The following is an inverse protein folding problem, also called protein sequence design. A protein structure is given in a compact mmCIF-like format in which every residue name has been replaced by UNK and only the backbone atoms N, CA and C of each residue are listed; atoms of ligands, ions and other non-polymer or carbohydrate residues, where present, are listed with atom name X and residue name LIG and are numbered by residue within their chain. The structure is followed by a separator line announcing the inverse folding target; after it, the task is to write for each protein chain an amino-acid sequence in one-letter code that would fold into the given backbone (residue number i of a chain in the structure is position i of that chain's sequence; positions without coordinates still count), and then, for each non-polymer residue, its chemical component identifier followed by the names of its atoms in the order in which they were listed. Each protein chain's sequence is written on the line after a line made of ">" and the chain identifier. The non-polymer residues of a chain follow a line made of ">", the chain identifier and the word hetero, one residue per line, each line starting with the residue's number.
data_IF_329151238748
#
_entry.id   IF_329151238748
#
_cell.length_a   1.000
_cell.length_b   1.000
_cell.length_c   1.000
_cell.angle_alpha   90.00
_cell.angle_beta   90.00
_cell.angle_gamma   90.00
#
_symmetry.space_group_name_H-M   'P 1'
#
loop_
_entity.id
_entity.type
_entity.pdbx_description
1 polymer ?
#
# COMPACT_ATOMS: atom_id res chain seq x y z
N UNK A 1 40.82 29.55 17.74
CA UNK A 1 39.32 29.30 17.68
C UNK A 1 38.58 28.94 16.40
N UNK A 2 38.64 27.23 16.46
CA UNK A 2 38.44 27.16 14.72
C UNK A 2 36.75 27.47 14.72
N UNK A 3 36.55 27.90 13.42
CA UNK A 3 35.29 28.58 12.92
C UNK A 3 34.23 27.22 12.12
N UNK A 4 33.28 26.67 13.26
CA UNK A 4 32.91 25.77 12.69
C UNK A 4 31.42 25.76 11.46
N UNK A 5 32.02 25.73 10.13
CA UNK A 5 31.24 25.67 8.90
C UNK A 5 29.63 24.76 9.07
N UNK A 6 28.67 25.76 8.52
CA UNK A 6 27.48 24.80 8.70
C UNK A 6 26.91 24.75 6.64
N UNK A 7 26.59 23.77 6.93
CA UNK A 7 25.84 24.32 5.29
C UNK A 7 24.30 23.79 5.45
N UNK A 8 23.27 24.07 4.84
CA UNK A 8 21.89 24.68 4.64
C UNK A 8 21.44 23.81 3.49
N UNK A 9 20.38 22.89 4.14
CA UNK A 9 20.06 22.05 3.35
C UNK A 9 18.49 21.77 3.45
N UNK A 10 17.57 22.17 1.86
CA UNK A 10 16.24 22.20 2.19
C UNK A 10 15.34 20.84 2.15
N UNK A 11 14.60 19.99 3.01
CA UNK A 11 14.06 18.97 2.90
C UNK A 11 12.46 18.80 2.59
N UNK A 12 12.09 17.79 1.72
CA UNK A 12 11.07 18.24 1.83
C UNK A 12 9.91 17.18 3.04
N UNK A 13 9.20 17.44 3.57
CA UNK A 13 7.99 16.92 4.55
C UNK A 13 7.07 16.69 4.16
N UNK A 14 6.17 15.39 4.98
CA UNK A 14 4.87 14.83 4.52
C UNK A 14 3.93 16.58 5.36
N UNK A 15 2.70 16.71 4.73
CA UNK A 15 1.93 18.09 5.32
C UNK A 15 1.91 18.23 6.31
N UNK A 16 0.98 17.16 6.78
CA UNK A 16 0.43 16.27 8.14
C UNK A 16 1.93 16.64 9.15
N UNK A 17 3.17 16.18 8.93
CA UNK A 17 4.25 16.15 9.64
C UNK A 17 4.67 17.84 9.87
N UNK A 18 4.46 18.61 9.23
CA UNK A 18 4.74 20.14 9.38
C UNK A 18 3.63 20.96 9.82
N UNK A 19 2.47 20.13 9.88
CA UNK A 19 1.39 21.42 10.48
C UNK A 19 1.70 20.60 12.49
N UNK A 20 2.16 19.86 12.60
CA UNK A 20 2.75 19.27 14.05
C UNK A 20 3.46 19.61 13.96
N UNK A 21 4.64 20.00 13.46
CA UNK A 21 6.29 20.27 13.79
C UNK A 21 5.76 22.36 14.11
N UNK A 22 5.03 23.33 13.58
CA UNK A 22 4.30 24.21 13.45
C UNK A 22 3.28 24.44 14.91
N UNK A 23 3.30 23.48 15.59
CA UNK A 23 1.98 23.73 16.36
C UNK A 23 2.62 23.64 17.85
N UNK A 24 4.12 22.69 17.44
CA UNK A 24 5.27 22.63 18.56
C UNK A 24 5.79 23.64 19.03
N UNK A 25 5.81 24.97 17.92
CA UNK A 25 6.32 26.43 17.92
C UNK A 25 7.71 26.22 18.04
N UNK A 26 7.94 27.41 18.26
CA UNK A 26 9.69 27.98 18.77
C UNK A 26 9.84 27.25 20.17
N UNK A 27 9.25 26.61 20.56
CA UNK A 27 10.02 25.37 21.58
C UNK A 27 11.01 24.38 21.72
N UNK A 28 11.37 24.19 20.34
CA UNK A 28 12.44 23.19 19.65
C UNK A 28 13.01 23.16 18.48
N UNK A 29 14.33 23.45 18.58
CA UNK A 29 15.46 24.03 17.64
C UNK A 29 15.19 22.69 16.19
N UNK A 30 14.11 22.89 15.28
CA UNK A 30 14.30 21.24 14.66
C UNK A 30 15.28 21.06 13.80
N UNK A 31 16.48 21.97 13.52
CA UNK A 31 17.52 21.86 12.89
C UNK A 31 18.25 20.52 14.08
N UNK A 32 18.76 21.09 15.39
CA UNK A 32 19.17 20.31 16.61
C UNK A 32 18.63 18.61 16.51
N UNK A 33 17.55 18.59 16.13
CA UNK A 33 16.33 17.24 16.14
C UNK A 33 16.85 16.73 15.25
N UNK A 34 16.70 17.39 14.05
CA UNK A 34 17.11 16.78 12.97
C UNK A 34 18.50 16.21 12.37
N UNK A 35 19.60 16.95 12.79
CA UNK A 35 20.84 16.85 12.88
C UNK A 35 21.01 15.19 13.62
N UNK A 36 20.56 14.80 15.04
CA UNK A 36 20.59 14.05 16.02
C UNK A 36 20.35 13.17 15.34
N UNK A 37 18.64 12.87 14.65
CA UNK A 37 18.30 11.73 14.04
C UNK A 37 18.74 11.45 12.69
N UNK A 38 19.55 12.42 11.69
CA UNK A 38 20.26 11.72 10.85
C UNK A 38 21.89 11.22 11.47
N UNK A 39 22.60 11.63 12.62
CA UNK A 39 23.81 10.99 13.09
C UNK A 39 23.42 9.59 13.14
N UNK A 40 21.69 9.30 13.99
CA UNK A 40 21.72 8.41 14.86
C UNK A 40 21.67 6.97 13.64
N UNK A 41 20.61 7.96 12.45
CA UNK A 41 20.64 6.89 11.10
C UNK A 41 21.74 6.76 10.69
N UNK A 42 23.14 7.53 10.48
CA UNK A 42 24.11 7.69 9.39
C UNK A 42 25.24 6.16 10.92
N UNK A 43 24.99 6.66 11.84
CA UNK A 43 25.33 5.15 12.71
C UNK A 43 24.93 3.90 12.63
N UNK A 44 23.74 4.17 12.73
CA UNK A 44 23.17 2.27 11.92
C UNK A 44 23.79 1.72 10.37
N UNK A 45 23.56 2.97 9.94
CA UNK A 45 23.95 2.94 8.58
C UNK A 45 25.27 2.07 8.37
N UNK A 46 26.29 2.61 9.19
CA UNK A 46 27.56 2.07 9.22
C UNK A 46 28.30 3.32 8.54
N UNK A 47 29.82 3.49 8.79
CA UNK A 47 30.64 4.50 7.98
C UNK A 47 30.25 4.06 6.56
N UNK A 48 29.82 5.12 5.78
CA UNK A 48 30.17 5.07 4.26
C UNK A 48 31.51 5.55 4.25
N UNK A 49 32.28 4.14 3.84
CA UNK A 49 33.04 4.57 3.19
C UNK A 49 33.42 5.40 1.36
N UNK A 50 33.49 6.00 1.32
CA UNK A 50 33.62 7.10 0.07
C UNK A 50 34.53 5.09 -0.97
N UNK A 51 34.16 5.17 -1.71
CA UNK A 51 34.38 4.15 -2.40
C UNK A 51 35.00 4.52 -3.45
N UNK A 52 36.24 5.21 -3.59
CA UNK A 52 37.28 5.46 -4.48
C UNK A 52 37.90 4.60 -5.33
N UNK A 53 37.96 3.18 -5.22
CA UNK A 53 38.46 2.14 -6.13
C UNK A 53 37.12 1.08 -6.52
N UNK A 54 37.64 1.04 -7.29
CA UNK A 54 37.16 -0.45 -8.21
C UNK A 54 36.92 -1.79 -7.36
N UNK A 55 37.82 -1.73 -6.73
CA UNK A 55 37.61 -3.28 -5.67
C UNK A 55 36.90 -2.73 -4.32
N UNK A 56 37.15 -1.77 -4.06
CA UNK A 56 36.18 -1.10 -3.06
C UNK A 56 35.00 -1.40 -3.49
N UNK A 57 34.34 -0.85 -4.93
CA UNK A 57 32.83 -1.44 -5.34
C UNK A 57 32.75 -2.69 -5.56
N UNK A 58 33.34 -3.66 -6.01
CA UNK A 58 33.19 -5.24 -5.78
C UNK A 58 32.94 -5.73 -4.20
N UNK A 59 33.87 -5.07 -3.14
CA UNK A 59 33.39 -5.83 -2.27
C UNK A 59 32.05 -4.95 -1.70
N UNK A 60 31.49 -4.00 -1.79
CA UNK A 60 30.15 -3.72 -1.43
C UNK A 60 29.40 -4.26 -2.24
N UNK A 61 29.67 -4.39 -3.24
CA UNK A 61 28.67 -5.35 -3.66
C UNK A 61 28.41 -6.99 -3.74
N UNK A 62 29.43 -7.39 -3.32
CA UNK A 62 29.73 -8.95 -2.43
C UNK A 62 28.99 -8.92 -1.14
N UNK A 63 29.29 -7.83 -0.39
CA UNK A 63 29.02 -7.94 0.70
C UNK A 63 27.46 -7.56 1.13
N UNK A 64 26.45 -6.78 -0.23
CA UNK A 64 25.39 -6.65 -0.26
C UNK A 64 24.52 -7.99 -0.96
N UNK A 65 25.52 -8.79 -1.50
CA UNK A 65 24.99 -10.10 -2.13
C UNK A 65 24.81 -11.32 -0.89
N UNK A 66 25.90 -11.17 -0.07
CA UNK A 66 26.20 -12.23 1.08
C UNK A 66 25.33 -11.70 2.45
N UNK A 67 24.82 -10.43 2.19
CA UNK A 67 24.44 -9.88 3.52
C UNK A 67 22.71 -10.03 2.65
N UNK A 68 22.40 -10.62 2.11
CA UNK A 68 21.05 -11.32 1.71
C UNK A 68 21.24 -12.75 2.73
N UNK A 69 20.28 -12.73 3.74
CA UNK A 69 20.17 -13.77 4.45
C UNK A 69 19.40 -15.19 2.98
N UNK A 70 20.23 -16.01 3.34
CA UNK A 70 19.35 -17.31 2.57
C UNK A 70 17.71 -17.08 2.72
N UNK A 71 16.84 -16.39 1.94
CA UNK A 71 15.82 -16.57 1.99
C UNK A 71 14.94 -16.94 3.16
N UNK A 72 14.65 -16.71 4.21
CA UNK A 72 13.86 -16.81 5.27
C UNK A 72 12.63 -15.94 4.84
N UNK A 73 11.67 -15.97 4.50
CA UNK A 73 10.56 -15.32 3.56
C UNK A 73 10.28 -14.30 5.02
N UNK A 74 10.58 -13.25 4.54
CA UNK A 74 10.11 -11.65 5.46
C UNK A 74 8.89 -11.62 6.09
N UNK A 75 9.10 -12.38 7.00
CA UNK A 75 7.18 -12.29 7.39
C UNK A 75 7.15 -10.95 7.68
N UNK A 76 5.90 -10.22 6.91
CA UNK A 76 5.44 -8.83 7.03
C UNK A 76 3.92 -8.99 7.73
N UNK A 77 4.12 -7.95 8.88
CA UNK A 77 2.92 -8.40 10.19
C UNK A 77 1.92 -7.62 9.55
N UNK A 78 2.33 -6.30 8.81
CA UNK A 78 1.50 -5.35 7.61
C UNK A 78 0.62 -6.07 6.81
N UNK A 79 1.47 -6.98 6.14
CA UNK A 79 0.75 -8.10 5.46
C UNK A 79 -0.23 -8.86 5.93
N UNK A 80 0.24 -9.84 7.08
CA UNK A 80 -1.00 -10.61 7.39
C UNK A 80 -1.59 -10.10 8.00
N UNK A 81 -1.87 -8.80 8.97
CA UNK A 81 -2.90 -7.73 9.20
C UNK A 81 -4.00 -7.67 8.02
N UNK A 82 -3.78 -7.21 7.09
CA UNK A 82 -3.92 -6.77 5.86
C UNK A 82 -4.73 -8.41 5.30
N UNK A 83 -4.30 -9.31 5.17
CA UNK A 83 -4.92 -10.45 4.90
C UNK A 83 -6.03 -11.06 5.23
N UNK A 84 -5.56 -10.89 6.99
CA UNK A 84 -6.75 -11.37 8.11
C UNK A 84 -8.17 -10.16 8.10
N UNK A 85 -7.41 -9.00 7.88
CA UNK A 85 -9.06 -8.04 7.74
C UNK A 85 -9.26 -8.44 6.55
N UNK A 86 -8.83 -9.13 4.87
CA UNK A 86 -9.66 -9.24 3.86
C UNK A 86 -10.48 -10.49 4.15
N UNK A 87 -9.83 -11.42 4.40
CA UNK A 87 -10.29 -12.98 4.83
C UNK A 87 -11.62 -12.97 5.22
N UNK A 88 -11.65 -11.90 6.72
CA UNK A 88 -12.84 -11.35 7.56
C UNK A 88 -13.93 -10.85 6.93
N UNK A 89 -13.40 -9.48 6.49
CA UNK A 89 -14.45 -8.54 6.80
C UNK A 89 -14.73 -8.32 5.12
N UNK A 90 -13.77 -8.59 4.25
CA UNK A 90 -14.27 -8.23 2.44
C UNK A 90 -14.50 -9.17 1.76
N UNK A 91 -13.88 -10.26 1.73
CA UNK A 91 -13.37 -11.51 0.90
C UNK A 91 -14.79 -12.29 0.73
N UNK A 92 -15.44 -12.95 0.34
CA UNK A 92 -16.52 -13.72 0.22
C UNK A 92 -15.81 -15.22 -0.29
N UNK A 93 -16.90 -16.62 -0.18
CA UNK A 93 -16.09 -17.90 -0.15
C UNK A 93 -15.41 -18.02 -1.51
N UNK A 94 -15.97 -17.30 -2.45
CA UNK A 94 -15.40 -17.85 -3.83
C UNK A 94 -14.07 -16.98 -4.14
N UNK A 95 -13.99 -16.26 -3.14
CA UNK A 95 -12.59 -15.62 -3.60
C UNK A 95 -11.39 -16.08 -2.38
N UNK A 96 -12.38 -16.30 -1.31
CA UNK A 96 -10.78 -17.14 -1.00
C UNK A 96 -10.86 -18.50 -1.69
N UNK A 97 -11.81 -19.66 -2.11
CA UNK A 97 -11.77 -20.72 -2.55
C UNK A 97 -10.49 -19.92 -4.18
N UNK A 98 -10.58 -19.43 -4.42
CA UNK A 98 -9.99 -18.97 -5.73
C UNK A 98 -8.56 -18.20 -5.23
N UNK A 99 -8.40 -18.15 -3.86
CA UNK A 99 -6.84 -17.62 -3.70
C UNK A 99 -5.98 -19.00 -3.18
N UNK A 100 -7.34 -20.10 -2.11
CA UNK A 100 -6.80 -21.57 -2.34
C UNK A 100 -6.28 -21.84 -3.42
N UNK A 101 -6.88 -22.15 -4.53
CA UNK A 101 -6.58 -22.72 -5.75
C UNK A 101 -5.69 -22.36 -6.00
N UNK A 102 -5.14 -20.49 -6.17
CA UNK A 102 -4.16 -20.11 -6.95
C UNK A 102 -2.59 -20.71 -6.05
N UNK A 103 -2.94 -20.56 -4.71
CA UNK A 103 -2.44 -21.49 -3.96
C UNK A 103 -0.97 -22.76 -4.80
N UNK A 104 -2.41 -23.76 -4.40
CA UNK A 104 -2.24 -25.23 -4.80
C UNK A 104 -1.58 -25.03 -6.06
N UNK A 105 -1.78 -24.08 -7.26
CA UNK A 105 -1.33 -24.20 -8.53
C UNK A 105 0.11 -23.74 -8.35
N UNK A 106 0.08 -23.02 -7.70
CA UNK A 106 2.02 -22.58 -7.68
C UNK A 106 2.57 -23.55 -6.58
N UNK A 107 3.14 -24.57 -7.24
CA UNK A 107 4.32 -25.42 -6.37
C UNK A 107 5.14 -24.77 -5.43
N UNK A 108 4.64 -24.89 -3.78
CA UNK A 108 4.97 -24.60 -2.99
C UNK A 108 6.54 -24.33 -2.67
N UNK A 109 7.33 -24.87 -3.52
CA UNK A 109 8.86 -24.83 -3.80
C UNK A 109 8.93 -22.70 -4.48
N UNK A 110 7.50 -22.22 -5.04
CA UNK A 110 7.39 -21.04 -5.83
C UNK A 110 6.69 -20.01 -5.90
N UNK A 111 5.75 -20.43 -4.26
CA UNK A 111 4.91 -19.79 -3.69
C UNK A 111 5.18 -18.11 -3.69
N UNK A 112 6.73 -18.50 -2.69
CA UNK A 112 6.84 -16.92 -2.31
C UNK A 112 7.89 -16.11 -3.72
N UNK A 113 8.09 -16.53 -4.65
CA UNK A 113 8.91 -16.40 -5.19
C UNK A 113 7.77 -15.58 -6.64
N UNK A 114 6.75 -16.23 -6.74
CA UNK A 114 5.81 -16.27 -7.74
C UNK A 114 5.07 -14.46 -7.04
N UNK A 115 4.80 -14.39 -5.68
CA UNK A 115 4.08 -13.35 -5.10
C UNK A 115 5.28 -12.39 -4.76
N UNK A 116 6.97 -12.33 -5.07
CA UNK A 116 7.81 -11.27 -5.01
C UNK A 116 7.53 -10.47 -6.35
N UNK A 117 7.49 -11.55 -7.53
CA UNK A 117 7.45 -11.14 -9.15
C UNK A 117 6.60 -9.91 -8.86
N UNK A 118 6.20 -9.15 -9.76
CA UNK A 118 5.06 -8.31 -10.28
C UNK A 118 3.87 -8.83 -11.09
N UNK A 119 4.25 -9.83 -11.21
CA UNK A 119 3.25 -10.75 -12.73
C UNK A 119 2.35 -11.28 -11.63
N UNK A 120 3.15 -12.19 -10.53
CA UNK A 120 2.41 -13.25 -9.93
C UNK A 120 1.62 -12.81 -8.92
N UNK A 121 1.99 -11.37 -8.29
CA UNK A 121 0.88 -10.82 -7.22
C UNK A 121 -0.09 -9.89 -8.23
N UNK A 122 -0.10 -9.64 -9.48
CA UNK A 122 -1.21 -9.30 -10.52
C UNK A 122 -1.80 -10.26 -10.62
N UNK A 123 -1.30 -11.27 -10.79
CA UNK A 123 -2.36 -12.65 -10.95
C UNK A 123 -3.29 -13.01 -9.74
N UNK A 124 -2.30 -12.83 -8.63
CA UNK A 124 -2.89 -13.35 -7.35
C UNK A 124 -3.99 -12.30 -7.42
N UNK A 125 -4.17 -10.86 -7.82
CA UNK A 125 -4.95 -9.43 -7.50
C UNK A 125 -5.94 -9.83 -8.40
N UNK A 126 -5.86 -10.45 -9.76
CA UNK A 126 -7.21 -10.91 -10.70
C UNK A 126 -7.47 -12.06 -10.70
N UNK A 127 -7.25 -12.91 -9.79
CA UNK A 127 -8.10 -14.18 -9.43
C UNK A 127 -8.97 -13.73 -8.48
N UNK A 128 -8.45 -12.80 -7.26
CA UNK A 128 -9.25 -12.72 -5.82
C UNK A 128 -9.56 -11.10 -5.69
N UNK A 129 -9.94 -10.01 -6.57
CA UNK A 129 -10.17 -8.84 -6.84
C UNK A 129 -11.46 -9.23 -7.64
N UNK A 130 -12.52 -9.03 -7.40
CA UNK A 130 -13.95 -8.38 -8.47
C UNK A 130 -13.56 -7.45 -9.88
N UNK A 131 -14.01 -7.94 -10.91
CA UNK A 131 -13.58 -7.71 -12.09
C UNK A 131 -13.89 -6.41 -12.12
N UNK A 132 -15.05 -5.76 -11.28
CA UNK A 132 -15.10 -4.48 -11.33
C UNK A 132 -13.75 -3.86 -10.16
N UNK A 133 -13.53 -4.29 -9.55
CA UNK A 133 -12.24 -3.60 -8.74
C UNK A 133 -10.98 -3.37 -9.45
N UNK A 134 -10.51 -4.48 -10.80
CA UNK A 134 -9.68 -4.34 -11.36
C UNK A 134 -9.82 -3.37 -12.70
N UNK A 135 -11.44 -3.05 -13.32
CA UNK A 135 -11.23 -2.44 -14.54
C UNK A 135 -11.25 -1.04 -13.65
N UNK A 136 -11.57 -0.90 -12.22
CA UNK A 136 -11.49 0.42 -11.99
C UNK A 136 -9.68 0.66 -11.28
N UNK A 137 -9.47 0.35 -11.20
CA UNK A 137 -7.75 0.13 -11.12
C UNK A 137 -6.92 0.66 -12.63
N UNK A 138 -7.66 0.26 -13.19
CA UNK A 138 -6.95 0.49 -14.90
C UNK A 138 -7.77 1.03 -15.62
N UNK A 139 -9.09 1.80 -14.95
CA UNK A 139 -9.23 2.89 -16.08
C UNK A 139 -8.38 3.95 -15.34
N UNK A 140 -8.20 4.30 -14.14
CA UNK A 140 -7.51 5.90 -13.62
C UNK A 140 -6.24 5.54 -14.05
N UNK A 141 -5.26 4.45 -14.18
CA UNK A 141 -4.04 4.86 -14.92
C UNK A 141 -4.06 5.80 -16.87
N UNK A 142 -5.59 5.23 -16.93
CA UNK A 142 -5.78 5.83 -18.74
C UNK A 142 -6.31 7.31 -18.40
N UNK A 143 -6.90 7.54 -17.24
CA UNK A 143 -7.25 9.29 -17.27
C UNK A 143 -5.86 10.17 -16.63
N UNK A 144 -5.20 9.18 -15.93
CA UNK A 144 -3.98 10.27 -15.37
C UNK A 144 -3.15 10.94 -16.29
N UNK A 145 -3.38 10.09 -17.52
CA UNK A 145 -2.26 10.25 -18.77
C UNK A 145 -2.60 11.18 -19.76
N UNK A 146 -4.39 11.84 -19.37
CA UNK A 146 -4.81 13.17 -20.30
C UNK A 146 -4.90 14.30 -19.89
N UNK A 147 -4.07 15.29 -19.06
CA UNK A 147 -4.53 16.36 -18.76
C UNK A 147 -5.43 16.97 -19.27
N UNK A 148 -6.29 17.50 -18.61
CA UNK A 148 -7.36 18.56 -18.50
C UNK A 148 -6.90 19.64 -18.02
N UNK A 149 -6.58 20.44 -19.40
CA UNK A 149 -6.66 21.81 -19.63
C UNK A 149 -8.32 22.26 -19.68
N UNK A 150 -8.71 22.58 -18.39
CA UNK A 150 -10.09 23.48 -18.49
C UNK A 150 -9.92 24.38 -18.43
N UNK A 151 -10.10 25.42 -19.57
CA UNK A 151 -10.24 26.82 -19.50
C UNK A 151 -11.37 27.27 -18.84
N UNK A 152 -11.31 28.24 -17.82
CA UNK A 152 -11.89 28.69 -17.11
C UNK A 152 -13.40 29.54 -18.27
N UNK A 153 -14.42 28.89 -18.67
CA UNK A 153 -15.64 29.67 -18.79
C UNK A 153 -16.61 29.40 -17.74
N UNK A 154 -17.15 30.46 -16.80
CA UNK A 154 -17.33 32.03 -16.27
C UNK A 154 -19.31 31.74 -17.31
N UNK A 155 -19.67 32.19 -15.84
CA UNK A 155 -21.39 32.45 -15.92
C UNK A 155 -22.40 31.24 -15.14
N UNK A 156 -23.45 31.44 -14.84
CA UNK A 156 -24.06 32.83 -14.41
C UNK A 156 -25.02 31.92 -13.60
N UNK A 157 -25.86 32.96 -12.55
CA UNK A 157 -27.30 33.06 -11.66
C UNK A 157 -28.33 32.12 -12.47
N UNK A 158 -29.21 31.36 -11.81
CA UNK A 158 -30.24 32.33 -11.37
C UNK A 158 -31.54 30.94 -10.40
N UNK A 159 -32.22 31.65 -9.79
CA UNK A 159 -33.04 31.21 -8.71
C UNK A 159 -34.36 30.45 -9.37
N UNK A 160 -34.89 29.31 -8.52
CA UNK A 160 -36.18 28.97 -8.11
C UNK A 160 -37.06 27.80 -8.62
N UNK A 161 -37.11 26.78 -8.28
CA UNK A 161 -38.68 26.38 -8.16
C UNK A 161 -39.25 25.16 -7.25
N UNK A 162 -40.60 25.21 -6.71
CA UNK A 162 -41.08 25.13 -5.37
C UNK A 162 -42.01 23.87 -6.44
N UNK A 163 -42.09 22.58 -6.16
CA UNK A 163 -42.88 21.74 -6.84
C UNK A 163 -42.64 20.30 -5.85
N UNK A 164 -44.26 20.57 -4.99
CA UNK A 164 -43.78 19.11 -3.91
C UNK A 164 -44.86 17.92 -4.68
N UNK A 165 -44.25 16.98 -4.33
CA UNK A 165 -45.05 15.60 -5.26
C UNK A 165 -43.98 14.31 -4.38
N UNK A 166 -45.14 13.73 -2.91
CA UNK A 166 -44.27 12.94 -1.69
C UNK A 166 -45.17 11.76 -2.53
N UNK A 167 -45.05 11.26 -2.84
CA UNK A 167 -46.04 9.79 -3.08
C UNK A 167 -45.15 8.79 -2.04
N UNK A 168 -45.73 7.72 -1.34
CA UNK A 168 -45.08 6.82 -0.56
C UNK A 168 -45.20 5.49 -1.01
N UNK A 169 -44.16 4.95 -0.88
CA UNK A 169 -44.07 3.25 -1.30
C UNK A 169 -43.27 2.97 -2.52
N UNK A 170 -41.92 3.22 -2.19
CA UNK A 170 -40.85 2.47 -2.88
C UNK A 170 -39.85 1.55 -2.02
N UNK A 171 -40.11 0.86 -1.26
CA UNK A 171 -38.96 -0.51 -0.82
C UNK A 171 -37.73 -0.51 -1.14
N UNK A 172 -36.67 0.79 -1.09
CA UNK A 172 -34.93 0.72 -1.57
C UNK A 172 -34.71 -0.69 -0.68
N UNK A 173 -34.71 -1.51 -1.46
CA UNK A 173 -34.31 -2.94 -0.88
C UNK A 173 -32.38 -3.56 -1.50
N UNK A 174 -32.21 -2.41 -2.22
CA UNK A 174 -31.23 -2.60 -3.03
C UNK A 174 -29.79 -1.44 -2.54
N UNK A 175 -29.91 -1.35 -0.97
CA UNK A 175 -28.91 -0.40 -0.47
C UNK A 175 -27.48 -1.31 0.02
N UNK A 176 -27.73 -2.78 0.61
CA UNK A 176 -26.71 -3.28 1.47
C UNK A 176 -25.57 -3.98 0.41
N UNK A 177 -25.61 -4.58 -0.70
CA UNK A 177 -24.57 -4.71 -1.69
C UNK A 177 -24.07 -3.63 -2.08
N UNK A 178 -24.01 -2.93 -2.61
CA UNK A 178 -23.57 -1.52 -2.53
C UNK A 178 -22.29 -1.22 -1.95
N UNK A 179 -22.79 -1.43 -0.81
CA UNK A 179 -21.92 -0.87 0.34
C UNK A 179 -20.86 -1.69 0.46
N UNK A 180 -20.71 -3.04 0.02
CA UNK A 180 -20.02 -4.03 0.45
C UNK A 180 -19.05 -3.62 -0.56
N UNK A 181 -19.15 -3.62 -2.11
CA UNK A 181 -18.41 -3.28 -3.28
C UNK A 181 -17.65 -2.32 -2.76
N UNK A 182 -17.99 -0.88 -2.54
CA UNK A 182 -17.50 0.21 -2.31
C UNK A 182 -16.00 0.08 -1.31
N UNK A 183 -16.61 -0.99 0.21
CA UNK A 183 -15.40 -1.30 0.74
C UNK A 183 -13.69 -2.10 0.30
N UNK A 184 -14.77 -2.79 -0.30
CA UNK A 184 -13.72 -4.11 -1.34
C UNK A 184 -12.71 -3.16 -2.41
N UNK A 185 -13.11 -2.76 -2.87
CA UNK A 185 -12.32 -1.21 -3.94
C UNK A 185 -11.82 -0.83 -3.05
N UNK A 186 -12.28 0.01 -2.06
CA UNK A 186 -11.20 1.20 -1.36
C UNK A 186 -10.01 0.29 -0.79
N UNK A 187 -10.05 -0.77 -0.35
CA UNK A 187 -9.17 -1.97 0.37
C UNK A 187 -7.60 -1.96 -0.36
N UNK A 188 -8.75 -2.87 -1.81
CA UNK A 188 -7.33 -2.95 -2.44
C UNK A 188 -7.09 -1.97 -3.15
N UNK A 189 -7.40 -0.99 -3.08
CA UNK A 189 -6.82 1.05 -3.68
C UNK A 189 -5.80 1.18 -2.52
N UNK A 190 -6.00 0.64 -1.40
CA UNK A 190 -5.36 1.16 -0.09
C UNK A 190 -3.93 0.65 0.15
N UNK A 191 -4.50 -0.80 -0.52
CA UNK A 191 -3.43 -1.97 0.09
C UNK A 191 -2.36 -1.99 -1.82
N UNK A 192 -2.81 -1.36 -3.12
CA UNK A 192 -2.39 -1.06 -4.11
C UNK A 192 -1.37 0.37 -4.34
N UNK A 193 -2.26 1.61 -3.54
CA UNK A 193 -1.49 2.66 -3.49
C UNK A 193 -0.25 3.05 -2.67
N UNK A 194 -0.39 2.22 -1.87
CA UNK A 194 0.46 2.36 -0.72
C UNK A 194 1.28 1.23 -0.86
N UNK A 195 1.21 0.67 -1.89
CA UNK A 195 2.46 -0.34 -2.11
C UNK A 195 3.53 -0.63 -1.15
N UNK A 196 3.22 -1.54 0.25
CA UNK A 196 4.22 -0.93 1.15
C UNK A 196 5.38 -2.07 0.16
N UNK A 197 6.42 -1.08 0.55
CA UNK A 197 7.90 -1.46 -0.28
C UNK A 197 8.38 -2.60 0.86
N UNK A 198 7.48 -3.08 2.08
CA UNK A 198 8.08 -4.31 2.91
C UNK A 198 8.22 -5.18 2.06
N UNK A 199 9.09 -6.06 2.14
CA UNK A 199 9.59 -7.45 1.27
C UNK A 199 8.63 -8.24 1.90
N UNK A 200 8.42 -9.42 1.75
CA UNK A 200 7.27 -9.81 2.04
C UNK A 200 5.90 -9.85 2.31
N UNK A 201 5.51 -8.60 1.79
CA UNK A 201 3.91 -8.57 2.38
C UNK A 201 2.96 -9.01 1.72
N UNK A 202 3.26 -9.58 0.74
CA UNK A 202 1.82 -10.19 -0.46
C UNK A 202 1.94 -11.62 0.18
N UNK A 203 3.09 -12.26 0.23
CA UNK A 203 3.40 -13.34 0.58
C UNK A 203 2.59 -13.45 2.27
N UNK A 204 2.96 -12.52 3.32
CA UNK A 204 2.11 -12.48 4.45
C UNK A 204 0.77 -12.36 4.30
N UNK A 205 0.04 -11.83 3.61
CA UNK A 205 -1.18 -11.41 3.10
C UNK A 205 -1.84 -12.70 2.52
N UNK A 206 -1.46 -13.48 1.52
CA UNK A 206 -1.92 -14.58 1.15
C UNK A 206 -2.09 -15.30 2.28
N UNK A 207 -0.95 -15.72 3.16
CA UNK A 207 -0.70 -16.81 3.75
C UNK A 207 -1.88 -16.85 4.90
N UNK A 208 -1.36 -16.05 5.48
CA UNK A 208 -2.46 -15.02 7.18
C UNK A 208 -3.90 -14.94 5.91
N UNK A 209 -4.81 -14.95 5.28
CA UNK A 209 -5.67 -15.28 4.28
C UNK A 209 -6.49 -16.22 4.08
N UNK A 210 -5.42 -17.01 3.36
CA UNK A 210 -5.19 -18.67 4.06
C UNK A 210 -5.66 -19.27 5.25
N UNK A 211 -5.23 -18.76 5.87
CA UNK A 211 -5.16 -19.71 7.46
C UNK A 211 -6.68 -19.10 7.88
N UNK A 212 -6.73 -18.12 7.67
CA UNK A 212 -8.55 -17.75 7.88
C UNK A 212 -9.47 -18.57 7.35
N UNK A 213 -9.19 -18.65 5.78
CA UNK A 213 -9.79 -19.90 5.05
C UNK A 213 -10.03 -21.04 5.56
N UNK A 214 -8.90 -21.85 5.88
CA UNK A 214 -8.61 -22.84 6.42
C UNK A 214 -9.71 -23.13 7.97
N UNK A 215 -9.76 -22.36 8.34
CA UNK A 215 -10.67 -22.55 9.53
C UNK A 215 -12.26 -22.04 9.59
N UNK A 216 -12.38 -21.35 8.51
CA UNK A 216 -13.61 -21.43 8.53
C UNK A 216 -14.72 -22.29 7.22
N UNK A 217 -13.71 -22.82 6.19
CA UNK A 217 -14.25 -23.86 5.14
C UNK A 217 -15.03 -25.25 5.77
N UNK A 218 -14.64 -25.68 6.63
CA UNK A 218 -15.11 -26.80 7.51
C UNK A 218 -16.49 -26.62 8.09
N UNK A 219 -16.75 -25.69 8.39
CA UNK A 219 -18.19 -24.83 8.80
C UNK A 219 -19.13 -24.63 7.85
N UNK A 220 -18.51 -24.43 6.18
CA UNK A 220 -19.33 -24.67 5.53
C UNK A 220 -19.97 -25.88 5.02
N UNK A 221 -19.26 -26.48 4.81
CA UNK A 221 -19.73 -28.16 4.38
C UNK A 221 -20.60 -29.21 5.00
N UNK A 222 -20.85 -28.63 6.50
CA UNK A 222 -21.36 -28.88 7.33
C UNK A 222 -22.75 -28.27 7.32
#
# INVERSE_FOLDING_TARGET
>A
MHKKSFSRTTITVPCELKKRMKRAGSLLNWSAIACEAFETKLEEIGPFEEITSIDGAVRRLKASTESEPATEAVHSESGAAAGRHWALNLANAEQLSALEEFHCEAADENWSELLHSREGWLELTRRIATDEAIEAAMEEESEHGHGHRRHHRGGGRDHGRRGRGRGPGGRRSGGQHKRHHFRARAFWRSVLDERPSEPGFFCSFADAALDVWKQVKPQLDD
#
